data_IF_045106229376
#
_entry.id   IF_045106229376
#
_cell.length_a   1.000
_cell.length_b   1.000
_cell.length_c   1.000
_cell.angle_alpha   90.00
_cell.angle_beta   90.00
_cell.angle_gamma   90.00
#
_symmetry.space_group_name_H-M   'P 1'
#
loop_
_entity.id
_entity.type
_entity.pdbx_description
1 polymer ?
#
# COMPACT_ATOMS: atom_id res chain seq x y z
N UNK A 1 5.49 20.08 -1.67
CA UNK A 1 5.19 18.89 -1.03
C UNK A 1 5.25 18.61 -0.08
N UNK A 2 5.01 17.75 1.27
CA UNK A 2 4.81 17.29 2.39
C UNK A 2 4.73 15.82 3.06
N UNK A 3 5.38 15.14 3.72
CA UNK A 3 5.12 13.94 3.87
C UNK A 3 3.62 14.07 4.99
N UNK A 4 2.85 13.43 4.68
CA UNK A 4 1.55 13.40 6.02
C UNK A 4 1.68 12.06 6.66
N UNK A 5 1.03 12.24 7.97
CA UNK A 5 0.66 11.47 8.87
C UNK A 5 -0.88 11.03 8.32
N UNK A 6 -1.35 9.51 8.54
CA UNK A 6 -2.80 9.06 7.88
C UNK A 6 -3.37 10.14 9.15
N UNK A 7 -4.67 9.64 8.79
CA UNK A 7 -6.31 10.34 9.27
C UNK A 7 -6.90 8.68 9.55
N UNK A 8 -7.57 8.73 10.97
CA UNK A 8 -8.57 7.48 10.94
C UNK A 8 -9.49 8.19 9.88
N UNK A 9 -10.22 7.07 9.15
CA UNK A 9 -11.55 7.02 8.62
C UNK A 9 -12.44 6.29 9.13
N UNK A 10 -11.97 5.51 9.88
CA UNK A 10 -13.08 4.22 10.74
C UNK A 10 -11.75 4.10 12.24
N UNK A 11 -12.36 4.12 13.14
CA UNK A 11 -11.80 4.16 14.22
C UNK A 11 -12.79 3.32 15.44
N UNK A 12 -12.87 2.15 15.77
CA UNK A 12 -13.82 1.51 16.68
C UNK A 12 -12.61 0.20 17.78
N UNK A 13 -13.68 -0.41 18.79
CA UNK A 13 -12.76 -1.23 19.24
C UNK A 13 -12.30 -2.66 18.28
N UNK A 14 -13.09 -2.77 17.30
CA UNK A 14 -12.53 -4.06 16.44
C UNK A 14 -11.24 -3.44 15.37
N UNK A 15 -10.29 -2.35 15.39
CA UNK A 15 -9.81 -1.81 14.79
C UNK A 15 -9.75 -0.21 14.12
N UNK A 16 -9.33 0.08 13.32
CA UNK A 16 -8.70 1.24 12.66
C UNK A 16 -9.03 1.23 11.13
N UNK A 17 -8.86 1.45 10.47
CA UNK A 17 -8.56 2.54 8.95
C UNK A 17 -8.30 3.44 8.76
N UNK A 18 -7.14 3.56 8.44
CA UNK A 18 -6.45 4.88 8.29
C UNK A 18 -5.92 5.46 7.22
N UNK A 19 -6.37 6.28 6.42
CA UNK A 19 -6.36 6.79 4.89
C UNK A 19 -5.06 8.11 5.08
N UNK A 20 -4.75 8.12 3.90
CA UNK A 20 -4.09 9.11 2.89
C UNK A 20 -4.91 9.68 2.06
N UNK A 21 -5.77 11.34 1.95
CA UNK A 21 -6.30 11.54 0.96
C UNK A 21 -5.62 12.23 0.12
N UNK A 22 -6.18 12.19 -1.22
CA UNK A 22 -5.74 12.83 -2.22
C UNK A 22 -5.92 14.30 -1.66
N UNK A 23 -7.06 14.87 -1.12
CA UNK A 23 -7.44 15.67 -0.54
C UNK A 23 -6.19 16.53 0.09
N UNK A 24 -5.69 15.75 1.01
CA UNK A 24 -4.84 16.47 2.33
C UNK A 24 -3.24 16.72 1.71
N UNK A 25 -3.09 15.94 0.29
CA UNK A 25 -1.62 15.55 -0.34
C UNK A 25 -2.12 15.41 -1.76
N UNK A 26 -2.16 16.65 -2.82
CA UNK A 26 -2.23 16.75 -4.03
C UNK A 26 -1.71 15.85 -4.46
N UNK A 27 -0.46 15.48 -4.08
CA UNK A 27 0.28 14.63 -5.14
C UNK A 27 -0.30 13.45 -5.31
N UNK A 28 -0.76 12.55 -4.43
CA UNK A 28 -1.53 11.79 -4.75
C UNK A 28 -2.45 11.71 -5.26
N UNK A 29 -3.24 12.57 -5.73
CA UNK A 29 -4.34 12.78 -6.64
C UNK A 29 -3.58 12.79 -7.90
N UNK A 30 -2.54 13.55 -8.23
CA UNK A 30 -1.76 14.44 -9.20
C UNK A 30 -1.41 12.75 -9.93
N UNK A 31 -0.62 11.97 -9.57
CA UNK A 31 0.07 10.94 -9.49
C UNK A 31 -0.93 9.77 -9.59
N UNK A 32 -1.98 9.57 -9.28
CA UNK A 32 -3.18 9.08 -9.06
C UNK A 32 -2.64 7.46 -8.19
N UNK A 33 -2.42 8.14 -6.93
CA UNK A 33 -1.61 6.60 -5.87
C UNK A 33 -2.57 7.09 -5.11
N UNK A 34 -2.58 5.79 -4.20
CA UNK A 34 -3.57 5.72 -2.87
C UNK A 34 -2.88 4.76 -1.74
N UNK A 35 -3.16 5.08 -0.48
CA UNK A 35 -2.79 4.87 0.59
C UNK A 35 -3.59 4.33 1.56
N UNK A 36 -3.97 3.43 2.15
CA UNK A 36 -4.34 3.37 3.50
C UNK A 36 -3.92 1.81 4.43
N UNK A 37 -4.11 2.01 5.51
CA UNK A 37 -3.72 1.06 6.70
C UNK A 37 -5.00 0.61 7.33
N UNK A 38 -5.04 -0.62 7.33
CA UNK A 38 -6.18 -1.16 8.00
C UNK A 38 -5.09 -1.71 9.26
N UNK A 39 -6.00 -2.11 10.49
CA UNK A 39 -5.25 -2.15 11.55
C UNK A 39 -6.27 -3.09 12.06
N UNK A 40 -6.53 -4.89 12.66
CA UNK A 40 -7.39 -5.33 13.03
C UNK A 40 -6.77 -5.75 14.79
N UNK A 41 -7.58 -5.49 15.59
CA UNK A 41 -7.49 -6.11 17.31
C UNK A 41 -7.89 -7.40 17.01
N UNK A 42 -7.72 -8.12 17.95
CA UNK A 42 -8.20 -9.51 18.35
C UNK A 42 -9.87 -9.53 18.10
N UNK A 43 -10.09 -10.86 17.18
CA UNK A 43 -11.43 -10.78 16.62
C UNK A 43 -12.07 -9.83 15.47
N UNK A 44 -11.21 -8.58 15.22
CA UNK A 44 -11.79 -7.57 14.59
C UNK A 44 -11.76 -8.19 12.96
N UNK A 45 -12.94 -7.58 12.22
CA UNK A 45 -13.46 -8.25 11.32
C UNK A 45 -13.96 -6.69 10.69
N UNK A 46 -13.13 -7.03 9.04
CA UNK A 46 -13.60 -6.05 7.71
C UNK A 46 -14.42 -7.01 6.91
N UNK A 47 -15.64 -6.15 7.22
CA UNK A 47 -17.09 -6.70 6.50
C UNK A 47 -16.69 -6.89 5.08
N UNK A 48 -17.37 -7.66 4.58
CA UNK A 48 -17.21 -7.82 3.09
C UNK A 48 -17.07 -6.54 1.69
N UNK A 49 -16.51 -6.16 1.21
CA UNK A 49 -16.28 -4.77 0.26
C UNK A 49 -15.26 -5.18 -1.12
N UNK A 50 -15.81 -4.26 -2.65
CA UNK A 50 -14.96 -4.44 -3.23
C UNK A 50 -14.24 -2.75 -3.50
N UNK A 51 -13.18 -2.27 -4.28
CA UNK A 51 -12.51 -1.28 -3.90
C UNK A 51 -12.70 -1.25 -5.69
N UNK A 52 -12.51 0.36 -5.63
CA UNK A 52 -12.38 0.98 -6.94
C UNK A 52 -11.03 0.57 -8.17
N UNK A 53 -9.69 0.33 -7.15
CA UNK A 53 -8.23 0.46 -7.52
C UNK A 53 -7.72 -0.65 -7.42
N UNK A 54 -6.94 -1.12 -7.98
CA UNK A 54 -5.98 -2.54 -8.06
C UNK A 54 -4.79 -1.80 -6.42
N UNK A 55 -4.43 -2.51 -6.46
CA UNK A 55 -3.75 -2.26 -5.11
C UNK A 55 -2.98 -3.88 -4.32
N UNK A 56 -1.88 -3.90 -3.79
CA UNK A 56 -1.31 -4.79 -3.45
C UNK A 56 -1.89 -4.36 -1.93
N UNK A 57 -1.64 -5.54 -0.50
CA UNK A 57 -1.56 -5.05 0.49
C UNK A 57 -0.42 -5.93 1.36
N UNK A 58 0.74 -4.86 2.39
CA UNK A 58 1.66 -5.61 3.03
C UNK A 58 1.36 -6.09 4.29
N UNK A 59 1.77 -7.02 4.79
CA UNK A 59 1.67 -7.68 6.05
C UNK A 59 2.39 -6.88 6.63
N UNK A 60 2.66 -5.92 7.72
CA UNK A 60 3.70 -5.32 8.75
C UNK A 60 3.71 -5.66 9.97
N UNK A 61 2.86 -6.16 10.36
CA UNK A 61 2.73 -7.12 11.82
C UNK A 61 1.23 -8.22 11.94
N UNK A 62 1.47 -9.02 12.74
CA UNK A 62 -0.02 -9.39 13.11
C UNK A 62 0.78 -11.33 12.08
N UNK A 63 -0.15 -11.63 12.45
CA UNK A 63 -1.04 -12.64 11.39
C UNK A 63 -3.06 -12.71 11.70
N UNK A 64 -3.54 -12.88 10.46
CA UNK A 64 -4.65 -13.32 10.10
C UNK A 64 -5.02 -13.92 8.83
N UNK A 65 -6.81 -13.86 8.67
CA UNK A 65 -7.01 -14.42 7.49
C UNK A 65 -8.00 -12.78 6.76
N UNK A 66 -8.10 -13.57 5.42
CA UNK A 66 -8.23 -12.84 4.14
C UNK A 66 -9.29 -13.61 3.65
N UNK A 67 -10.49 -13.34 3.36
CA UNK A 67 -10.90 -13.91 1.80
C UNK A 67 -10.78 -13.09 0.60
N UNK A 68 -10.63 -13.57 0.04
CA UNK A 68 -11.17 -12.92 -1.51
C UNK A 68 -11.56 -13.55 -2.92
N UNK A 69 -12.93 -12.96 -3.09
CA UNK A 69 -13.67 -13.37 -4.70
C UNK A 69 -13.29 -12.72 -5.55
N UNK A 70 -12.22 -13.41 -6.49
CA UNK A 70 -11.90 -12.68 -7.61
C UNK A 70 -13.67 -12.69 -8.76
N UNK A 71 -13.74 -11.61 -9.85
CA UNK A 71 -14.59 -11.98 -10.87
C UNK A 71 -14.55 -13.32 -11.20
N UNK A 72 -15.98 -13.81 -11.50
CA UNK A 72 -16.25 -14.94 -12.05
C UNK A 72 -15.45 -16.26 -11.56
N UNK A 73 -14.49 -15.67 -10.30
CA UNK A 73 -14.12 -17.21 -9.65
C UNK A 73 -14.58 -17.69 -8.40
N UNK A 74 -14.41 -18.93 -7.65
CA UNK A 74 -14.39 -19.22 -6.09
C UNK A 74 -13.92 -18.32 -5.41
N UNK A 75 -14.35 -18.20 -4.19
CA UNK A 75 -13.47 -17.84 -3.08
C UNK A 75 -12.08 -18.01 -2.60
N UNK A 76 -11.20 -17.47 -2.67
CA UNK A 76 -10.12 -17.83 -1.97
C UNK A 76 -9.79 -17.40 -0.67
N UNK A 77 -9.87 -18.18 0.26
CA UNK A 77 -9.61 -17.98 1.78
C UNK A 77 -7.75 -18.03 2.42
N UNK A 78 -6.91 -17.32 2.56
CA UNK A 78 -5.59 -17.85 2.68
C UNK A 78 -5.33 -16.75 4.21
N UNK A 79 -4.21 -17.37 4.85
CA UNK A 79 -3.61 -17.45 5.91
C UNK A 79 -2.80 -15.90 5.77
N UNK A 80 -2.13 -15.02 6.35
CA UNK A 80 -1.77 -13.96 6.35
C UNK A 80 -0.73 -13.70 7.21
N UNK A 81 0.22 -13.32 7.16
CA UNK A 81 1.36 -12.84 8.10
C UNK A 81 2.55 -11.83 7.63
N UNK A 82 3.35 -11.35 8.94
CA UNK A 82 4.12 -10.45 8.52
C UNK A 82 4.94 -10.69 7.21
N UNK A 83 5.49 -9.76 6.75
CA UNK A 83 5.94 -10.20 5.05
C UNK A 83 5.15 -10.25 3.93
N UNK A 84 4.03 -10.88 4.44
CA UNK A 84 3.23 -11.26 2.91
C UNK A 84 2.72 -10.07 2.28
N UNK A 85 2.69 -10.01 0.57
CA UNK A 85 2.03 -9.46 0.12
C UNK A 85 0.99 -10.03 -0.65
N UNK A 86 -0.11 -9.55 -1.11
CA UNK A 86 -1.84 -9.79 -1.20
C UNK A 86 -2.16 -9.17 -2.65
N UNK A 87 -2.25 -9.49 -3.31
CA UNK A 87 -2.95 -9.07 -4.70
C UNK A 87 -4.07 -8.65 -4.31
N UNK A 88 -4.86 -7.27 -4.54
CA UNK A 88 -5.80 -6.99 -4.48
C UNK A 88 -7.11 -6.24 -5.89
N UNK A 89 -7.34 -6.94 -6.71
CA UNK A 89 -7.61 -6.07 -8.11
C UNK A 89 -9.01 -5.13 -8.08
N UNK A 90 -9.43 -4.56 -8.35
CA UNK A 90 -10.40 -3.82 -8.68
C UNK A 90 -11.60 -4.36 -8.82
N UNK A 91 -12.54 -4.18 -8.17
CA UNK A 91 -13.75 -4.61 -8.07
C UNK A 91 -13.87 -6.59 -7.90
N UNK A 92 -12.93 -6.74 -7.05
CA UNK A 92 -12.73 -8.20 -6.49
C UNK A 92 -12.99 -8.29 -4.94
N UNK A 93 -14.20 -9.00 -4.34
CA UNK A 93 -14.96 -8.74 -3.47
C UNK A 93 -13.61 -9.31 -2.21
N UNK A 94 -13.58 -8.52 -1.06
CA UNK A 94 -12.52 -8.95 0.01
C UNK A 94 -12.98 -8.92 1.47
N UNK A 95 -12.98 -9.53 2.51
CA UNK A 95 -12.93 -9.26 3.60
C UNK A 95 -11.73 -9.39 4.72
N UNK A 96 -11.25 -9.67 5.72
CA UNK A 96 -10.15 -9.16 6.79
C UNK A 96 -10.72 -9.10 7.68
N UNK A 97 -9.53 -10.44 8.65
CA UNK A 97 -10.15 -10.70 9.88
C UNK A 97 -8.84 -11.19 10.55
N UNK A 98 -8.92 -10.70 11.91
CA UNK A 98 -7.67 -11.08 13.01
C UNK A 98 -8.57 -11.81 13.81
N UNK A 99 -8.43 -13.16 13.53
CA UNK A 99 -8.72 -14.76 13.87
C UNK A 99 -7.70 -14.88 15.10
N UNK A 100 -7.27 -14.43 15.93
CA UNK A 100 -6.58 -14.03 17.14
C UNK A 100 -7.61 -14.29 18.19
N UNK A 101 -7.64 -15.13 19.05
CA UNK A 101 -8.97 -15.07 20.35
C UNK A 101 -7.82 -15.08 21.77
N UNK A 102 -6.41 -15.46 21.52
CA UNK A 102 -5.87 -15.31 23.00
C UNK A 102 -6.10 -14.07 23.25
N UNK A 103 -6.87 -13.90 24.33
CA UNK A 103 -6.93 -12.89 25.36
C UNK A 103 -5.13 -12.67 26.05
N UNK A 104 -4.35 -13.52 25.97
CA UNK A 104 -3.17 -13.88 26.43
C UNK A 104 -1.90 -12.82 25.13
N UNK A 105 -2.52 -13.22 24.22
CA UNK A 105 -1.61 -12.44 23.24
C UNK A 105 -2.60 -11.53 22.24
N UNK A 106 -2.16 -10.11 22.51
CA UNK A 106 -2.97 -9.28 21.80
C UNK A 106 -2.42 -8.61 20.49
N UNK A 107 -1.35 -8.99 19.51
CA UNK A 107 -1.27 -9.04 18.65
C UNK A 107 -1.90 -8.42 17.54
N UNK A 108 -2.17 -7.14 17.23
CA UNK A 108 -2.84 -6.57 16.39
C UNK A 108 -2.53 -6.76 14.72
N UNK A 109 -3.18 -7.61 13.63
CA UNK A 109 -2.95 -7.49 12.19
C UNK A 109 -3.08 -6.15 11.47
N UNK A 110 -1.51 -5.79 10.97
CA UNK A 110 -1.60 -4.36 10.59
C UNK A 110 -1.77 -4.62 9.01
N UNK A 111 -1.88 -4.06 8.43
CA UNK A 111 -2.09 -4.09 6.52
C UNK A 111 -1.94 -3.12 6.18
N UNK A 112 -0.77 -2.89 5.28
CA UNK A 112 -0.77 -1.45 4.54
C UNK A 112 -1.25 -1.99 3.26
N UNK A 113 -2.11 -1.26 2.47
CA UNK A 113 -2.49 -0.99 1.54
C UNK A 113 -2.21 0.33 0.12
N UNK A 114 -1.23 -0.39 -0.54
CA UNK A 114 -0.93 0.55 -1.80
C UNK A 114 -1.31 0.53 -3.10
N UNK A 115 -2.18 1.38 -3.66
CA UNK A 115 -2.63 0.93 -5.12
C UNK A 115 -2.55 1.99 -5.92
N UNK A 116 -2.89 1.71 -7.38
CA UNK A 116 -3.21 2.74 -7.99
C UNK A 116 -4.64 2.92 -8.57
N UNK A 117 -5.06 4.85 -8.40
CA UNK A 117 -6.22 5.53 -8.30
C UNK A 117 -6.31 6.00 -9.23
N UNK A 118 -5.69 6.31 -10.26
CA UNK A 118 -5.80 7.06 -11.30
C UNK A 118 -6.89 6.64 -12.50
N UNK A 119 -7.93 5.85 -11.75
CA UNK A 119 -9.25 5.71 -12.46
C UNK A 119 -10.57 5.11 -10.95
N UNK A 120 -9.66 5.72 -10.09
CA UNK A 120 -10.88 5.77 -8.47
C UNK A 120 -11.64 6.68 -9.07
N UNK A 121 -12.89 6.50 -8.06
CA UNK A 121 -14.15 7.80 -8.25
C UNK A 121 -13.36 8.73 -7.67
N UNK A 122 -12.22 8.65 -6.74
CA UNK A 122 -11.65 9.82 -6.20
C UNK A 122 -9.61 9.91 -6.52
N UNK A 123 -9.34 10.14 -7.12
CA UNK A 123 -8.24 9.89 -7.75
C UNK A 123 -7.22 10.58 -6.60
N UNK A 124 -6.61 9.71 -5.71
CA UNK A 124 -5.40 10.16 -4.80
C UNK A 124 -6.54 9.13 -2.88
N UNK A 125 -7.41 8.87 -3.42
CA UNK A 125 -8.03 7.44 -2.48
C UNK A 125 -8.55 6.52 -3.10
N UNK A 126 -8.22 5.29 -1.94
CA UNK A 126 -8.64 4.55 -2.36
C UNK A 126 -9.96 3.73 -1.79
N UNK A 127 -11.58 3.92 -2.92
CA UNK A 127 -12.90 3.95 -2.33
C UNK A 127 -13.17 2.68 -2.18
N UNK A 128 -13.82 2.26 -0.77
CA UNK A 128 -14.61 1.31 -0.43
C UNK A 128 -15.93 0.75 -0.80
N UNK A 129 -16.45 0.15 -1.44
CA UNK A 129 -17.76 -0.20 -1.54
C UNK A 129 -18.46 -1.45 -0.75
N UNK A 130 -19.11 -1.05 0.35
CA UNK A 130 -19.29 -1.63 1.32
C UNK A 130 -21.05 -2.93 1.06
N UNK A 131 -20.64 -4.07 0.77
CA UNK A 131 -21.69 -5.01 1.01
C UNK A 131 -22.43 -5.44 2.33
N UNK A 132 -21.55 -5.51 3.02
CA UNK A 132 -22.75 -5.54 4.86
C UNK A 132 -22.31 -4.13 5.13
N UNK A 133 -22.57 -3.98 6.29
CA UNK A 133 -22.83 -2.85 7.25
C UNK A 133 -23.46 -1.71 7.54
N UNK A 134 -23.36 -0.86 7.80
CA UNK A 134 -24.37 0.86 7.89
C UNK A 134 -24.02 1.70 6.70
N UNK A 135 -23.02 1.33 6.15
CA UNK A 135 -22.80 2.21 4.72
C UNK A 135 -22.94 0.98 3.48
N UNK A 136 -23.42 -0.21 3.84
CA UNK A 136 -23.67 -1.45 2.53
C UNK A 136 -24.17 -0.58 1.72
N UNK A 137 -24.16 -1.09 0.41
CA UNK A 137 -24.39 -0.14 -1.35
C UNK A 137 -25.75 -0.86 -1.60
N UNK A 138 -26.35 -1.97 -0.70
CA UNK A 138 -27.42 -2.52 -0.98
C UNK A 138 -28.56 -2.15 0.15
N UNK A 139 -27.90 -1.50 1.02
CA UNK A 139 -28.90 -0.77 1.96
C UNK A 139 -30.13 0.14 1.57
N UNK A 140 -29.68 0.75 0.60
CA UNK A 140 -30.78 1.85 -0.16
C UNK A 140 -31.78 1.36 -1.16
N UNK A 141 -31.84 -0.11 -1.16
CA UNK A 141 -32.98 -0.74 -2.43
C UNK A 141 -34.09 -1.28 -1.58
N UNK A 142 -35.37 -1.20 -2.73
CA UNK A 142 -36.84 -0.96 -1.91
C UNK A 142 -36.45 -3.28 -1.57
N UNK A 143 -37.14 -3.19 -1.05
CA UNK A 143 -37.36 -4.55 -0.05
C UNK A 143 -38.29 -5.01 -0.91
N UNK A 144 -39.33 -4.89 -1.73
CA UNK A 144 -39.86 -4.91 -2.43
C UNK A 144 -39.11 -6.01 -4.05
N UNK A 145 -38.86 -4.66 -4.52
CA UNK A 145 -37.61 -4.85 -5.73
C UNK A 145 -36.95 -6.16 -5.13
N UNK A 146 -35.95 -6.14 -4.05
CA UNK A 146 -35.14 -7.60 -3.71
C UNK A 146 -35.66 -8.41 -3.68
N UNK A 147 -36.76 -8.40 -3.10
CA UNK A 147 -37.93 -9.80 -2.83
C UNK A 147 -38.18 -10.29 -4.20
N UNK A 148 -37.98 -9.40 -5.30
CA UNK A 148 -38.35 -10.32 -5.99
C UNK A 148 -37.08 -10.90 -7.26
N UNK A 149 -36.01 -10.00 -6.99
CA UNK A 149 -35.01 -10.87 -7.70
C UNK A 149 -34.14 -11.82 -6.66
N UNK A 150 -34.95 -12.02 -5.32
CA UNK A 150 -34.24 -12.45 -4.57
C UNK A 150 -35.44 -14.02 -4.07
N UNK A 151 -35.28 -15.10 -5.11
CA UNK A 151 -35.94 -16.04 -4.95
C UNK A 151 -36.36 -16.52 -3.45
N UNK A 152 -37.37 -16.96 -2.83
CA UNK A 152 -37.28 -17.87 -1.33
C UNK A 152 -37.26 -16.57 -0.18
N UNK A 153 -37.30 -15.56 -0.42
CA UNK A 153 -36.92 -14.43 0.83
C UNK A 153 -38.17 -13.86 0.61
N UNK A 154 -39.10 -13.42 1.76
CA UNK A 154 -40.08 -12.61 2.57
C UNK A 154 -39.55 -11.13 2.32
N UNK A 155 -40.55 -10.26 1.93
CA UNK A 155 -40.34 -8.48 1.80
C UNK A 155 -39.84 -8.37 3.72
N UNK A 156 -40.14 -9.08 4.78
CA UNK A 156 -39.37 -8.54 5.75
C UNK A 156 -37.96 -8.67 5.93
N UNK A 157 -37.35 -10.22 5.64
CA UNK A 157 -36.13 -10.71 5.45
C UNK A 157 -34.98 -9.76 4.55
N UNK A 158 -35.84 -9.37 3.49
CA UNK A 158 -35.13 -8.60 2.31
C UNK A 158 -35.28 -6.65 3.05
N UNK A 159 -36.37 -6.56 3.83
CA UNK A 159 -36.17 -5.20 4.52
C UNK A 159 -34.96 -5.11 5.63
N UNK A 160 -34.44 -6.66 5.86
CA UNK A 160 -33.69 -6.36 7.18
C UNK A 160 -32.28 -7.03 6.64
N UNK A 161 -31.79 -7.98 5.88
CA UNK A 161 -30.93 -8.51 5.47
C UNK A 161 -29.79 -7.57 5.60
N UNK A 162 -29.61 -6.48 4.61
CA UNK A 162 -28.51 -5.55 4.29
C UNK A 162 -28.14 -4.38 5.42
N UNK A 163 -29.39 -4.32 6.58
CA UNK A 163 -29.54 -3.43 7.77
C UNK A 163 -29.47 -3.51 8.56
N UNK A 164 -29.52 -4.92 8.77
CA UNK A 164 -28.88 -5.28 10.68
C UNK A 164 -27.39 -5.52 11.21
N UNK A 165 -26.42 -5.33 9.91
CA UNK A 165 -25.11 -4.66 10.71
C UNK A 165 -24.82 -3.27 10.81
N UNK A 166 -24.90 -2.82 11.83
CA UNK A 166 -25.03 -1.16 12.06
C UNK A 166 -23.34 -0.70 11.89
N UNK A 167 -22.34 -1.84 12.01
CA UNK A 167 -21.16 -1.26 11.77
C UNK A 167 -20.71 -0.58 10.43
N UNK A 168 -19.71 0.24 10.30
CA UNK A 168 -18.85 0.74 9.12
C UNK A 168 -17.97 -0.04 9.23
N UNK A 169 -17.87 -0.39 7.88
CA UNK A 169 -16.16 -1.44 7.44
C UNK A 169 -15.75 -2.73 8.17
N UNK A 170 -15.97 -2.16 9.69
CA UNK A 170 -15.20 -2.73 11.33
C UNK A 170 -15.92 -3.12 11.96
N UNK A 171 -16.00 -4.29 12.47
CA UNK A 171 -16.70 -5.04 13.49
C UNK A 171 -15.79 -5.67 14.38
N UNK A 172 -16.00 -6.31 15.50
CA UNK A 172 -15.72 -6.59 16.68
C UNK A 172 -16.54 -8.38 16.83
N UNK A 173 -15.78 -9.44 16.48
CA UNK A 173 -17.06 -10.96 16.53
C UNK A 173 -16.52 -11.40 18.06
N UNK A 174 -17.57 -11.44 19.01
CA UNK A 174 -17.82 -12.03 19.92
C UNK A 174 -17.15 -13.84 20.01
N UNK A 175 -17.21 -14.33 18.69
CA UNK A 175 -16.35 -15.72 18.52
C UNK A 175 -15.78 -15.95 17.48
N UNK A 176 -14.51 -16.66 17.22
CA UNK A 176 -14.29 -16.97 16.01
C UNK A 176 -15.12 -17.49 14.95
N UNK A 177 -15.26 -17.01 13.52
CA UNK A 177 -16.19 -17.36 13.05
C UNK A 177 -16.21 -18.83 12.19
N UNK A 178 -17.40 -19.69 12.34
CA UNK A 178 -17.27 -21.07 12.48
C UNK A 178 -17.24 -21.67 10.60
N UNK A 179 -16.21 -22.27 10.63
CA UNK A 179 -15.97 -23.24 9.15
C UNK A 179 -15.13 -21.83 8.21
N UNK A 180 -14.63 -20.95 8.55
CA UNK A 180 -13.62 -19.93 7.47
C UNK A 180 -11.79 -21.02 8.23
N UNK A 181 -11.24 -21.71 7.00
CA UNK A 181 -10.64 -22.52 7.27
C UNK A 181 -9.37 -22.02 5.85
N UNK A 182 -8.44 -21.16 6.10
CA UNK A 182 -7.73 -20.99 5.12
C UNK A 182 -7.03 -21.82 4.25
N UNK A 183 -6.83 -21.79 3.11
CA UNK A 183 -6.17 -22.93 2.09
C UNK A 183 -4.79 -22.83 1.53
N UNK A 184 -3.75 -23.51 1.46
CA UNK A 184 -2.68 -23.43 1.31
C UNK A 184 -2.54 -22.87 -0.39
N UNK A 185 -3.47 -23.90 -1.04
CA UNK A 185 -3.91 -23.60 -2.60
C UNK A 185 -3.76 -22.46 -2.91
N UNK A 186 -4.67 -21.89 -2.17
CA UNK A 186 -5.43 -20.31 -2.28
C UNK A 186 -4.31 -19.19 -2.41
N UNK A 187 -3.15 -19.75 -1.43
CA UNK A 187 -1.94 -18.29 -1.80
C UNK A 187 -1.34 -18.73 -3.21
N UNK A 188 -1.43 -19.13 -3.92
CA UNK A 188 -1.02 -19.43 -5.46
C UNK A 188 -0.87 -17.96 -6.16
N UNK A 189 -0.53 -17.35 -6.70
CA UNK A 189 -0.40 -16.07 -7.42
C UNK A 189 -1.78 -15.27 -6.51
N UNK A 190 -1.37 -15.47 -5.93
CA UNK A 190 -2.27 -14.15 -4.89
C UNK A 190 -1.52 -13.60 -3.63
N UNK A 191 -0.69 -14.19 -3.14
CA UNK A 191 0.10 -14.34 -1.83
C UNK A 191 1.88 -14.52 -1.84
N UNK A 192 2.45 -13.29 -1.97
CA UNK A 192 3.88 -14.04 -1.84
C UNK A 192 4.73 -13.26 -0.21
N UNK A 193 5.10 -14.69 -0.02
CA UNK A 193 6.21 -13.87 1.48
C UNK A 193 7.05 -13.11 1.06
N UNK A 194 7.42 -11.72 1.20
CA UNK A 194 8.27 -10.79 0.58
C UNK A 194 9.89 -11.25 2.15
N UNK A 195 9.32 -11.69 2.90
CA UNK A 195 10.47 -11.87 4.20
C UNK A 195 10.58 -10.82 4.82
N UNK A 196 11.83 -10.69 6.02
CA UNK A 196 12.40 -9.57 6.61
C UNK A 196 13.25 -9.15 5.59
N UNK A 197 13.82 -8.10 4.93
CA UNK A 197 14.56 -7.15 3.67
C UNK A 197 15.90 -6.97 5.18
N UNK A 198 16.63 -7.34 4.30
CA UNK A 198 17.81 -7.32 4.93
C UNK A 198 18.22 -5.78 5.37
N UNK A 199 19.57 -5.40 6.34
CA UNK A 199 20.21 -4.32 6.59
C UNK A 199 20.37 -3.54 5.35
N UNK A 200 20.03 -2.20 4.84
CA UNK A 200 20.93 -1.80 3.77
C UNK A 200 20.58 -2.40 2.32
N UNK A 201 19.90 -3.20 2.40
CA UNK A 201 19.32 -3.35 0.87
C UNK A 201 17.89 -3.37 0.54
N UNK A 202 17.31 -3.12 -0.79
CA UNK A 202 16.14 -2.87 -1.11
C UNK A 202 15.36 -4.31 -1.84
N UNK A 203 14.42 -4.71 -1.56
CA UNK A 203 13.27 -5.62 -2.33
C UNK A 203 12.53 -5.31 -3.17
N UNK A 204 12.67 -5.50 -4.38
CA UNK A 204 11.48 -4.95 -5.56
C UNK A 204 10.76 -6.11 -5.72
N UNK A 205 9.73 -6.06 -5.72
CA UNK A 205 8.57 -7.45 -6.37
C UNK A 205 8.17 -6.76 -7.53
N UNK A 206 8.18 -7.93 -8.59
CA UNK A 206 7.65 -7.65 -9.41
C UNK A 206 6.69 -8.64 -10.14
N UNK A 207 5.99 -8.86 -11.39
CA UNK A 207 5.28 -9.78 -12.10
C UNK A 207 6.31 -10.97 -11.82
N UNK A 208 7.43 -11.55 -11.89
CA UNK A 208 8.38 -12.58 -11.62
C UNK A 208 8.15 -13.14 -10.02
N UNK A 209 7.72 -12.39 -9.06
CA UNK A 209 7.74 -12.88 -7.71
C UNK A 209 5.74 -12.81 -7.57
N UNK A 210 5.12 -12.05 -8.12
CA UNK A 210 3.57 -12.26 -8.20
C UNK A 210 3.02 -11.77 -9.36
N UNK A 211 2.43 -12.41 -10.22
CA UNK A 211 1.99 -12.25 -11.59
C UNK A 211 1.26 -11.02 -11.53
N UNK A 212 0.36 -10.94 -10.56
CA UNK A 212 -1.20 -10.10 -10.49
C UNK A 212 -0.32 -8.64 -10.67
N UNK A 213 0.96 -8.09 -10.17
CA UNK A 213 1.86 -7.17 -9.96
C UNK A 213 1.84 -6.14 -11.56
N UNK A 214 2.09 -7.09 -12.06
CA UNK A 214 2.59 -6.65 -13.87
C UNK A 214 1.26 -6.80 -14.54
N UNK A 215 0.13 -7.64 -13.75
CA UNK A 215 -1.02 -6.87 -14.34
C UNK A 215 -2.05 -5.82 -13.93
N UNK A 216 -1.43 -5.49 -13.10
CA UNK A 216 -1.66 -4.25 -12.08
C UNK A 216 -1.66 -3.04 -12.64
N UNK A 217 0.29 -2.88 -13.29
CA UNK A 217 0.80 -2.08 -13.86
C UNK A 217 1.98 -1.75 -12.99
N UNK A 218 2.42 -2.07 -11.91
CA UNK A 218 2.89 -1.20 -10.91
C UNK A 218 3.59 -2.37 -9.85
N UNK A 219 5.00 -2.00 -9.14
CA UNK A 219 5.58 -2.75 -8.73
C UNK A 219 5.73 -2.66 -7.18
N UNK A 220 5.64 -3.73 -6.18
CA UNK A 220 6.07 -3.02 -4.39
C UNK A 220 8.27 -2.96 -4.33
N UNK A 221 8.03 -1.68 -3.52
CA UNK A 221 8.85 -1.89 -2.79
C UNK A 221 9.66 -2.38 -1.33
N UNK A 222 10.59 -2.80 -0.80
CA UNK A 222 10.24 -3.11 0.40
C UNK A 222 12.26 -2.28 0.67
N UNK A 223 12.16 -1.73 1.56
CA UNK A 223 13.33 -1.21 1.92
C UNK A 223 13.95 -1.09 3.17
N UNK A 224 15.38 -1.20 3.75
CA UNK A 224 15.57 -0.72 5.01
C UNK A 224 16.82 -0.26 4.78
N UNK A 225 16.99 0.94 5.81
CA UNK A 225 18.44 1.29 6.17
C UNK A 225 19.08 1.40 7.41
N UNK A 226 20.23 0.95 7.51
CA UNK A 226 20.74 1.34 9.23
C UNK A 226 20.59 2.95 9.37
N UNK A 227 20.61 2.85 10.63
CA UNK A 227 21.27 4.42 11.72
C UNK A 227 22.33 5.20 10.62
N UNK A 228 21.91 6.36 10.64
CA UNK A 228 23.18 6.94 9.64
C UNK A 228 23.39 6.29 8.39
N UNK A 229 22.88 5.34 7.67
CA UNK A 229 23.17 4.94 6.27
C UNK A 229 21.93 5.86 5.36
N UNK A 230 22.68 6.23 4.11
CA UNK A 230 21.80 6.84 2.64
C UNK A 230 22.06 5.84 1.73
N UNK A 231 21.01 6.48 1.25
CA UNK A 231 20.54 5.75 -0.38
C UNK A 231 21.23 7.16 -1.43
N UNK A 232 22.06 6.73 -2.35
CA UNK A 232 22.74 7.72 -3.50
C UNK A 232 21.25 8.40 -4.17
N UNK A 233 21.35 9.53 -4.60
CA UNK A 233 20.19 10.35 -5.40
C UNK A 233 19.86 9.39 -6.88
N UNK A 234 18.22 8.71 -6.60
CA UNK A 234 18.02 7.75 -7.72
C UNK A 234 16.73 8.78 -8.24
N UNK A 235 16.29 7.92 -9.59
CA UNK A 235 15.23 8.54 -10.71
C UNK A 235 14.62 7.57 -11.28
N UNK A 236 13.18 7.24 -11.40
CA UNK A 236 12.92 6.26 -12.34
C UNK A 236 13.17 6.84 -13.88
N UNK A 237 14.06 6.52 -15.11
CA UNK A 237 14.15 6.63 -15.95
C UNK A 237 12.78 6.78 -17.19
N UNK A 238 11.75 6.09 -16.55
CA UNK A 238 10.49 6.00 -17.48
C UNK A 238 9.57 6.99 -17.28
N UNK A 239 10.11 7.82 -15.79
CA UNK A 239 8.90 8.39 -15.23
C UNK A 239 7.84 8.26 -14.38
N UNK A 240 8.04 7.58 -14.09
CA UNK A 240 6.87 6.37 -13.00
C UNK A 240 6.75 7.23 -11.54
N UNK A 241 5.64 7.76 -11.36
CA UNK A 241 5.84 8.12 -9.91
C UNK A 241 5.97 7.01 -8.53
N UNK A 242 6.00 7.41 -7.29
CA UNK A 242 6.08 6.79 -6.20
C UNK A 242 5.67 7.43 -5.08
N UNK A 243 4.79 6.15 -4.45
CA UNK A 243 4.54 6.56 -3.62
C UNK A 243 4.90 5.45 -1.78
N UNK A 244 5.53 6.42 -1.08
CA UNK A 244 6.53 6.00 0.04
C UNK A 244 5.97 5.94 1.72
N UNK A 245 5.76 4.61 2.06
CA UNK A 245 5.59 4.97 3.57
C UNK A 245 6.72 4.20 4.72
N UNK A 246 6.69 4.96 5.33
CA UNK A 246 7.34 4.85 6.28
C UNK A 246 6.99 4.24 7.46
N UNK A 247 7.72 2.85 7.64
CA UNK A 247 6.80 1.76 8.54
C UNK A 247 7.29 1.79 9.98
N UNK A 248 8.82 1.92 9.60
CA UNK A 248 9.98 2.10 11.16
C UNK A 248 10.77 3.03 10.86
N UNK A 249 10.94 3.64 12.33
CA UNK A 249 12.00 3.98 11.97
C UNK A 249 11.86 5.99 11.49
N UNK A 250 12.61 6.72 10.98
CA UNK A 250 12.50 7.66 10.43
C UNK A 250 13.70 7.86 8.94
N UNK A 251 13.49 8.80 8.45
CA UNK A 251 14.18 9.58 7.53
C UNK A 251 14.29 11.11 7.12
N UNK A 252 15.34 11.49 7.00
CA UNK A 252 15.79 12.81 5.90
C UNK A 252 15.33 12.32 4.29
N UNK A 253 14.51 12.85 3.96
CA UNK A 253 14.08 12.98 2.26
C UNK A 253 14.11 14.38 2.09
N UNK A 254 14.84 14.14 0.59
CA UNK A 254 14.93 15.27 0.02
C UNK A 254 14.16 14.67 -1.71
N UNK A 255 13.57 15.45 -2.44
CA UNK A 255 12.80 15.10 -3.91
C UNK A 255 13.30 16.77 -4.09
N UNK A 256 13.93 16.52 -5.53
CA UNK A 256 14.16 17.46 -6.94
C UNK A 256 12.82 18.07 -7.52
N UNK A 257 12.79 19.69 -8.03
CA UNK A 257 12.31 20.00 -8.60
C UNK A 257 11.85 19.53 -9.88
N UNK A 258 11.28 18.91 -10.77
CA UNK A 258 11.35 18.66 -12.09
C UNK A 258 12.03 20.24 -12.94
N UNK A 259 11.69 21.53 -12.25
CA UNK A 259 12.16 22.49 -13.06
C UNK A 259 13.60 22.54 -13.05
N UNK A 260 14.38 21.56 -11.77
CA UNK A 260 15.47 21.68 -11.55
C UNK A 260 16.09 23.05 -10.59
N UNK A 261 17.26 23.14 -10.59
CA UNK A 261 17.70 24.61 -9.50
C UNK A 261 17.45 23.84 -8.06
N UNK A 262 17.82 25.20 -6.87
CA UNK A 262 17.67 24.72 -5.35
C UNK A 262 16.63 24.68 -4.75
N UNK A 263 15.22 24.75 -5.23
CA UNK A 263 14.37 24.24 -5.01
C UNK A 263 14.07 22.85 -5.04
N UNK A 264 13.57 22.65 -3.87
CA UNK A 264 13.19 20.67 -3.27
C UNK A 264 11.80 21.10 -3.34
N UNK A 265 11.38 19.79 -3.57
CA UNK A 265 9.80 19.55 -3.40
C UNK A 265 9.18 19.29 -2.48
N UNK A 266 10.29 18.64 -1.65
CA UNK A 266 10.19 18.06 -0.27
C UNK A 266 11.72 17.85 0.42
N UNK A 267 11.58 18.68 1.44
CA UNK A 267 13.20 18.24 2.58
C UNK A 267 12.55 18.44 4.02
N UNK A 268 12.42 17.12 4.51
CA UNK A 268 11.96 16.89 5.68
C UNK A 268 12.62 15.74 6.59
N UNK A 269 12.44 15.43 7.69
CA UNK A 269 12.65 15.00 8.43
C UNK A 269 10.87 13.95 8.95
N UNK A 270 10.95 12.53 8.20
CA UNK A 270 9.63 11.59 7.48
C UNK A 270 10.08 10.36 8.96
N UNK A 271 8.98 10.46 9.99
CA UNK A 271 9.04 9.66 10.60
C UNK A 271 7.89 8.56 10.10
N UNK A 272 7.98 7.25 11.36
CA UNK A 272 7.40 6.18 11.17
C UNK A 272 5.86 6.67 11.12
N UNK A 273 4.75 5.94 10.34
CA UNK A 273 3.36 6.62 9.98
C UNK A 273 3.41 7.80 8.83
N UNK A 274 4.15 8.13 8.63
CA UNK A 274 4.17 9.02 7.16
C UNK A 274 4.34 8.56 6.02
N UNK A 275 3.42 9.48 4.76
CA UNK A 275 3.84 8.85 3.44
C UNK A 275 4.54 10.10 3.02
N UNK A 276 4.87 9.96 2.04
CA UNK A 276 5.00 11.12 1.01
C UNK A 276 5.61 10.44 -0.71
N UNK A 277 5.36 11.53 -1.36
CA UNK A 277 5.33 10.86 -2.69
C UNK A 277 6.44 11.34 -3.69
N UNK A 278 7.21 10.31 -4.29
CA UNK A 278 8.11 11.02 -5.38
C UNK A 278 7.69 11.08 -6.85
N UNK A 279 7.04 12.18 -7.32
CA UNK A 279 6.84 12.36 -8.63
C UNK A 279 7.39 12.14 -9.94
N UNK A 280 6.68 11.91 -10.98
CA UNK A 280 7.44 11.31 -12.49
C UNK A 280 8.56 12.44 -12.48
N UNK A 281 9.69 12.11 -12.89
CA UNK A 281 10.81 12.57 -13.50
C UNK A 281 11.55 13.16 -11.94
N UNK A 282 11.01 13.22 -10.84
CA UNK A 282 12.11 14.06 -9.79
C UNK A 282 12.81 12.58 -9.31
N UNK A 283 14.11 13.50 -8.89
CA UNK A 283 15.18 13.04 -7.89
C UNK A 283 14.74 12.90 -6.57
N UNK A 284 15.24 11.53 -6.11
CA UNK A 284 14.95 11.51 -4.89
C UNK A 284 15.93 10.96 -3.77
N UNK A 285 16.77 11.45 -2.46
CA UNK A 285 17.44 11.19 -2.05
C UNK A 285 16.92 10.92 -0.32
N UNK A 286 17.18 9.91 0.07
CA UNK A 286 17.05 9.53 1.05
C UNK A 286 18.32 8.87 2.37
N UNK A 287 18.40 9.56 3.37
CA UNK A 287 19.43 9.20 4.81
C UNK A 287 18.14 8.84 5.80
N UNK A 288 18.80 7.83 6.18
CA UNK A 288 18.12 6.88 7.81
C UNK A 288 18.65 8.11 8.84
N UNK A 289 17.55 8.08 9.88
CA UNK A 289 17.54 8.60 11.14
C UNK A 289 18.18 7.87 11.91
N UNK A 290 18.16 8.52 13.62
CA UNK A 290 18.96 7.82 14.58
C UNK A 290 18.95 6.13 14.65
N UNK A 291 17.41 5.56 14.37
CA UNK A 291 17.06 4.65 14.64
C UNK A 291 16.73 3.28 13.45
N UNK A 292 17.30 4.17 12.13
CA UNK A 292 17.20 3.49 11.00
C UNK A 292 16.17 3.62 10.21
N UNK A 293 15.31 3.43 8.94
CA UNK A 293 14.35 3.44 8.36
C UNK A 293 14.18 2.33 7.92
N UNK A 294 12.61 1.86 7.88
CA UNK A 294 11.66 0.82 7.02
C UNK A 294 10.77 1.04 6.56
N UNK A 295 10.86 1.18 5.25
CA UNK A 295 9.55 1.83 4.22
C UNK A 295 9.04 0.67 3.26
N UNK A 296 7.56 1.16 3.27
CA UNK A 296 6.82 0.35 1.68
C UNK A 296 6.44 1.10 1.16
N UNK A 297 6.63 0.43 -0.59
CA UNK A 297 6.33 1.68 -1.42
C UNK A 297 5.87 1.10 -2.79
N UNK A 298 4.88 1.83 -3.74
CA UNK A 298 4.49 1.20 -4.64
C UNK A 298 5.71 2.25 -5.99
N UNK A 299 5.44 1.83 -6.97
CA UNK A 299 6.46 2.45 -7.65
C UNK A 299 5.56 2.08 -9.06
N UNK A 300 4.86 3.01 -9.95
CA UNK A 300 3.55 2.85 -11.10
C UNK A 300 4.33 2.53 -12.16
N UNK A 301 5.04 1.34 -11.81
CA UNK A 301 5.98 0.67 -13.70
C UNK A 301 5.63 -1.05 -12.72
N UNK A 302 5.36 -1.57 -13.93
CA UNK A 302 5.20 -3.37 -13.50
C UNK A 302 6.89 -3.99 -13.98
N UNK A 303 7.38 -2.71 -14.57
CA UNK A 303 9.14 -2.97 -14.97
C UNK A 303 10.14 -1.70 -14.65
N UNK A 304 10.19 -1.33 -13.21
CA UNK A 304 10.86 -0.09 -13.08
C UNK A 304 12.44 -0.19 -13.33
N UNK A 305 12.74 1.08 -13.93
CA UNK A 305 14.37 1.23 -13.96
C UNK A 305 14.69 2.40 -13.15
N UNK A 306 15.05 1.77 -12.17
CA UNK A 306 16.04 2.62 -11.16
C UNK A 306 17.45 2.95 -11.79
N UNK A 307 17.56 4.22 -11.90
CA UNK A 307 18.62 4.63 -11.93
C UNK A 307 19.34 5.87 -11.40
N UNK A 308 20.71 5.09 -10.73
CA UNK A 308 21.70 6.30 -9.85
C UNK A 308 22.05 7.38 -10.39
N UNK A 309 22.40 8.24 -9.84
CA UNK A 309 23.01 9.63 -10.27
C UNK A 309 24.56 9.74 -10.22
N UNK A 310 25.08 9.34 -9.10
CA UNK A 310 26.21 9.07 -8.45
C UNK A 310 26.58 7.84 -8.17
N UNK A 311 27.82 7.69 -8.06
CA UNK A 311 28.33 6.16 -7.46
C UNK A 311 28.71 5.46 -8.48
N UNK A 312 29.18 3.72 -8.43
CA UNK A 312 29.69 3.17 -9.16
C UNK A 312 27.94 2.71 -10.11
N UNK A 313 28.34 2.98 -11.32
CA UNK A 313 27.46 2.24 -12.34
C UNK A 313 27.00 3.26 -12.06
N UNK A 314 26.33 4.74 -12.17
CA UNK A 314 25.75 5.70 -12.16
C UNK A 314 25.67 6.59 -13.37
N UNK A 315 24.85 7.02 -13.44
CA UNK A 315 24.67 8.05 -14.56
C UNK A 315 25.64 8.97 -14.81
N UNK A 316 25.94 9.60 -13.91
CA UNK A 316 27.78 10.49 -14.27
C UNK A 316 28.86 9.51 -14.72
N UNK A 317 28.71 8.64 -13.61
CA UNK A 317 29.77 7.77 -13.58
C UNK A 317 29.87 6.84 -15.10
N UNK A 318 28.84 6.71 -16.20
CA UNK A 318 28.73 6.30 -17.65
C UNK A 318 28.81 7.40 -18.34
N UNK A 319 28.67 8.42 -18.29
CA UNK A 319 29.54 9.70 -18.72
C UNK A 319 30.75 9.37 -19.03
N UNK A 320 31.33 10.17 -20.90
CA UNK A 320 32.49 10.06 -20.49
C UNK A 320 33.32 11.63 -19.33
N UNK A 321 34.40 11.20 -18.97
CA UNK A 321 34.76 12.25 -18.15
C UNK A 321 34.93 14.19 -17.96
N UNK A 322 35.21 14.04 -19.69
CA UNK A 322 35.62 15.28 -19.93
C UNK A 322 34.54 16.06 -20.04
N UNK A 323 32.87 15.09 -20.41
CA UNK A 323 31.97 15.82 -20.31
C UNK A 323 31.25 15.99 -18.91
N UNK A 324 31.62 15.30 -18.07
CA UNK A 324 31.28 15.43 -16.52
C UNK A 324 32.17 16.84 -16.10
N UNK A 325 33.14 16.65 -15.98
CA UNK A 325 34.22 17.85 -16.01
C UNK A 325 33.87 19.19 -16.31
N UNK A 326 33.51 19.52 -17.54
CA UNK A 326 32.67 20.45 -18.35
C UNK A 326 31.63 20.92 -17.52
N UNK A 327 30.70 19.93 -17.51
CA UNK A 327 29.36 20.29 -16.85
C UNK A 327 28.95 20.51 -15.46
N UNK A 328 29.97 19.56 -14.57
CA UNK A 328 30.19 19.94 -13.37
C UNK A 328 31.30 20.93 -13.04
N UNK A 329 31.96 21.28 -13.63
CA UNK A 329 33.05 22.48 -13.61
C UNK A 329 33.78 22.22 -12.22
N UNK A 330 34.57 20.87 -11.99
CA UNK A 330 34.95 20.24 -11.42
C UNK A 330 36.48 19.65 -11.64
N UNK A 331 37.26 19.49 -10.85
CA UNK A 331 38.43 18.62 -11.04
C UNK A 331 38.81 17.43 -10.85
N UNK A 332 39.45 17.01 -12.15
CA UNK A 332 39.30 15.60 -12.60
C UNK A 332 39.34 14.31 -11.15
N UNK A 333 40.21 14.79 -10.57
CA UNK A 333 40.02 13.80 -9.43
C UNK A 333 38.85 13.74 -8.87
N UNK A 334 38.01 14.35 -8.74
CA UNK A 334 36.07 14.49 -8.30
C UNK A 334 35.89 13.34 -8.90
N UNK A 335 35.71 13.96 -10.37
CA UNK A 335 35.41 12.94 -11.61
C UNK A 335 35.27 11.26 -11.53
N UNK A 336 36.57 11.02 -10.84
CA UNK A 336 36.77 9.70 -10.47
C UNK A 336 36.03 9.17 -9.44
N UNK A 337 35.61 10.02 -8.49
CA UNK A 337 34.43 9.39 -7.59
C UNK A 337 33.26 9.26 -7.49
N UNK A 338 32.71 9.76 -8.77
CA UNK A 338 31.76 9.59 -9.23
C UNK A 338 31.15 8.00 -10.07
#
# INVERSE_FOLDING_TARGET
MSAKAGKPLVQTDAGAYIAWSGADQPELATEGLGCGLLVLTPLGFALPHYADSNKFGYVLSGSGVAGVLPVEAKERVVRLKAGDVIAVRTGDVSWWYNDNDNEGSADDLSILFIGDTARAVSPGDISYFFLAGGNSVLSGFDAGLLTMAWPGVTEEQAATAFRSQPAVLLTRLSAKLPGVCPREHDRKGLVVNAGHVAAGTLKMLTASDLDALGGFGFSAVLGRLEPGAARAPWVLREGAAQAVYVARGSARVQVSSAVGGDTLLLDEDVAAGSLFVVPRFAVALVAAGADGVEWVSLIKSARPAVEHLIGEGSIFGGLTPQVVQASLKVAPELVKLL
#
